data_IF_724973537213
#
_entry.id   IF_724973537213
#
_cell.length_a   1.000
_cell.length_b   1.000
_cell.length_c   1.000
_cell.angle_alpha   90.00
_cell.angle_beta   90.00
_cell.angle_gamma   90.00
#
_symmetry.space_group_name_H-M   'P 1'
#
loop_
_entity.id
_entity.type
_entity.pdbx_description
1 polymer ?
#
# COMPACT_ATOMS: atom_id res chain seq x y z
N UNK A 1 35.78 -60.58 -19.70
CA UNK A 1 35.04 -59.67 -20.56
C UNK A 1 33.35 -59.23 -19.79
N UNK A 2 32.86 -59.90 -18.87
CA UNK A 2 31.69 -59.60 -17.76
C UNK A 2 31.97 -58.28 -17.43
N UNK A 3 33.05 -58.16 -16.55
CA UNK A 3 33.66 -56.83 -15.84
C UNK A 3 34.38 -55.64 -16.85
N UNK A 4 34.32 -55.83 -17.77
CA UNK A 4 34.63 -53.92 -18.93
C UNK A 4 33.38 -53.79 -18.99
N UNK A 5 31.99 -54.96 -19.51
CA UNK A 5 31.02 -54.07 -19.92
C UNK A 5 30.14 -53.34 -18.96
N UNK A 6 30.22 -53.51 -17.67
CA UNK A 6 29.89 -53.08 -16.42
C UNK A 6 30.66 -52.10 -16.12
N UNK A 7 31.70 -51.61 -16.84
CA UNK A 7 32.61 -50.86 -16.06
C UNK A 7 31.80 -49.75 -17.32
N UNK A 8 31.98 -49.96 -18.34
CA UNK A 8 31.66 -49.58 -19.86
C UNK A 8 30.02 -48.59 -19.45
N UNK A 9 29.17 -49.60 -18.83
CA UNK A 9 27.58 -49.44 -18.99
C UNK A 9 27.69 -47.98 -17.75
N UNK A 10 28.89 -48.18 -17.06
CA UNK A 10 28.58 -46.79 -15.48
C UNK A 10 28.88 -45.60 -16.02
N UNK A 11 29.65 -45.74 -16.98
CA UNK A 11 30.35 -44.30 -16.94
C UNK A 11 29.71 -43.85 -18.21
N UNK A 12 29.05 -44.60 -18.93
CA UNK A 12 28.22 -44.13 -20.18
C UNK A 12 26.95 -43.70 -18.90
N UNK A 13 26.34 -43.91 -18.05
CA UNK A 13 25.27 -44.33 -17.06
C UNK A 13 25.73 -42.18 -16.54
N UNK A 14 27.03 -42.37 -15.79
CA UNK A 14 27.62 -41.02 -15.31
C UNK A 14 27.33 -39.76 -16.11
N UNK A 15 28.21 -40.20 -17.53
CA UNK A 15 27.63 -39.39 -18.54
C UNK A 15 26.50 -38.76 -18.72
N UNK A 16 25.60 -39.73 -19.41
CA UNK A 16 24.15 -39.13 -19.54
C UNK A 16 23.54 -38.63 -18.40
N UNK A 17 23.93 -38.72 -16.74
CA UNK A 17 23.51 -38.08 -15.62
C UNK A 17 23.94 -36.86 -15.48
N UNK A 18 25.58 -36.16 -15.82
CA UNK A 18 26.03 -35.25 -16.03
C UNK A 18 25.25 -34.40 -17.29
N UNK A 19 25.07 -34.95 -18.07
CA UNK A 19 24.41 -33.99 -19.50
C UNK A 19 23.25 -33.33 -19.26
N UNK A 20 21.77 -34.30 -17.88
CA UNK A 20 20.64 -33.71 -17.48
C UNK A 20 21.10 -32.58 -16.92
N UNK A 21 22.15 -31.77 -16.61
CA UNK A 21 22.20 -30.88 -15.75
C UNK A 21 22.75 -29.32 -16.56
N UNK A 22 21.74 -28.74 -17.80
CA UNK A 22 21.76 -27.54 -18.31
C UNK A 22 20.95 -27.03 -17.59
N UNK A 23 21.74 -25.81 -17.68
CA UNK A 23 21.30 -24.52 -16.38
C UNK A 23 20.85 -23.86 -17.91
N UNK A 24 19.75 -23.42 -17.70
CA UNK A 24 18.63 -22.71 -18.90
C UNK A 24 19.01 -21.53 -18.49
N UNK A 25 19.82 -20.81 -19.43
CA UNK A 25 19.74 -18.84 -19.30
C UNK A 25 18.15 -18.24 -19.28
N UNK A 26 17.27 -18.62 -18.43
CA UNK A 26 16.19 -17.54 -18.64
C UNK A 26 16.45 -16.07 -19.11
N UNK A 27 15.93 -15.70 -20.23
CA UNK A 27 15.67 -14.69 -20.83
C UNK A 27 14.74 -13.73 -19.68
N UNK A 28 15.33 -12.20 -19.33
CA UNK A 28 14.94 -11.11 -17.96
C UNK A 28 13.70 -11.05 -19.25
N UNK A 29 12.03 -11.23 -18.32
CA UNK A 29 11.12 -10.27 -18.68
C UNK A 29 11.15 -9.09 -18.79
N UNK A 30 10.47 -8.61 -19.85
CA UNK A 30 11.06 -6.70 -20.14
C UNK A 30 9.93 -6.27 -18.91
N UNK A 31 10.54 -5.30 -18.16
CA UNK A 31 10.19 -4.37 -16.77
C UNK A 31 8.93 -3.04 -17.66
N UNK A 32 8.30 -2.82 -16.58
CA UNK A 32 7.16 -1.85 -17.01
C UNK A 32 7.79 -0.57 -16.99
N UNK A 33 7.81 0.33 -17.31
CA UNK A 33 8.23 1.45 -17.84
C UNK A 33 7.22 2.87 -16.97
N UNK A 34 7.14 3.64 -16.42
CA UNK A 34 6.60 5.02 -15.94
C UNK A 34 7.25 6.14 -16.33
N UNK A 35 6.60 6.90 -16.57
CA UNK A 35 6.92 8.64 -16.85
C UNK A 35 5.70 9.21 -16.59
N UNK A 36 6.43 10.64 -16.84
CA UNK A 36 5.52 11.53 -16.53
C UNK A 36 6.26 12.95 -15.81
N UNK A 37 5.46 13.46 -15.62
CA UNK A 37 5.66 15.05 -14.70
C UNK A 37 5.57 14.90 -13.67
N UNK A 38 6.22 15.57 -12.50
CA UNK A 38 6.47 15.43 -10.77
C UNK A 38 6.01 16.83 -10.34
N UNK A 39 5.19 17.33 -9.39
CA UNK A 39 5.01 18.64 -9.15
C UNK A 39 4.47 18.43 -7.59
N UNK A 40 5.18 19.54 -7.26
CA UNK A 40 5.06 19.45 -5.72
C UNK A 40 4.35 20.98 -5.26
N UNK A 41 3.53 21.24 -4.86
CA UNK A 41 2.87 21.91 -3.97
C UNK A 41 2.38 23.23 -5.32
N UNK A 42 1.83 22.47 -6.19
CA UNK A 42 1.27 22.89 -7.98
C UNK A 42 2.11 23.61 -8.64
N UNK A 43 4.10 23.27 -8.07
CA UNK A 43 5.23 23.87 -8.76
C UNK A 43 5.68 22.71 -9.72
N UNK A 44 6.30 22.61 -10.65
CA UNK A 44 7.26 21.69 -10.98
C UNK A 44 8.24 21.02 -10.31
N UNK A 45 8.44 19.77 -10.06
CA UNK A 45 9.44 19.41 -8.76
C UNK A 45 11.02 19.77 -9.25
N UNK A 46 11.85 19.87 -8.42
CA UNK A 46 12.94 20.60 -8.60
C UNK A 46 13.97 19.49 -9.17
N UNK A 47 15.09 19.97 -9.66
CA UNK A 47 15.94 18.72 -10.04
C UNK A 47 16.65 17.93 -9.32
N UNK A 48 16.74 16.46 -9.48
CA UNK A 48 17.47 15.71 -8.03
C UNK A 48 15.95 15.05 -7.05
N UNK A 49 14.87 15.99 -7.16
CA UNK A 49 13.50 15.08 -6.63
C UNK A 49 13.72 13.47 -6.58
N UNK A 50 13.83 12.71 -5.61
CA UNK A 50 13.81 11.59 -5.60
C UNK A 50 12.08 10.78 -5.98
N UNK A 51 12.29 10.10 -6.73
CA UNK A 51 10.85 9.42 -6.96
C UNK A 51 11.23 8.25 -6.87
N UNK A 52 10.38 7.15 -6.41
CA UNK A 52 10.17 5.77 -5.85
C UNK A 52 8.88 5.03 -6.34
N UNK A 53 9.22 3.70 -6.78
CA UNK A 53 8.60 3.04 -7.26
C UNK A 53 8.34 1.51 -6.32
N UNK A 54 7.61 1.65 -5.31
CA UNK A 54 7.83 0.09 -4.56
C UNK A 54 6.87 -0.97 -5.24
N UNK A 55 6.72 -2.19 -5.33
CA UNK A 55 6.20 -3.55 -4.74
C UNK A 55 6.52 -4.10 -3.27
N UNK A 56 6.19 -4.24 -2.58
CA UNK A 56 6.01 -4.97 -1.23
C UNK A 56 6.46 -6.12 -0.77
N UNK A 57 7.67 -5.99 -0.81
CA UNK A 57 8.51 -7.16 -0.12
C UNK A 57 9.62 -7.84 -1.61
N UNK A 58 9.38 -6.95 -2.68
CA UNK A 58 9.65 -7.95 -4.06
C UNK A 58 10.67 -6.69 -4.36
N UNK A 59 10.21 -5.83 -5.19
CA UNK A 59 11.11 -4.95 -5.89
C UNK A 59 11.25 -3.48 -5.78
N UNK A 60 11.78 -2.66 -6.30
CA UNK A 60 11.94 -1.21 -5.45
C UNK A 60 13.10 -1.05 -6.84
N UNK A 61 12.43 0.11 -7.27
CA UNK A 61 13.16 0.98 -8.20
C UNK A 61 12.81 3.01 -8.08
N UNK A 62 13.63 3.27 -8.33
CA UNK A 62 13.74 4.95 -8.00
C UNK A 62 14.34 5.94 -8.73
N UNK A 63 14.32 7.31 -9.67
CA UNK A 63 15.22 7.96 -10.08
C UNK A 63 14.63 9.09 -9.62
N UNK A 64 15.57 10.08 -9.92
CA UNK A 64 15.06 11.42 -9.44
C UNK A 64 15.00 12.33 -11.10
N UNK A 65 14.65 13.39 -10.94
CA UNK A 65 13.93 14.09 -11.42
C UNK A 65 14.70 14.77 -12.65
N UNK A 66 14.44 15.44 -13.68
CA UNK A 66 15.11 16.25 -14.33
C UNK A 66 13.82 17.10 -15.14
N UNK A 67 14.11 18.80 -15.01
CA UNK A 67 12.98 19.39 -15.69
C UNK A 67 12.08 19.30 -15.00
N UNK A 68 11.18 18.92 -13.85
CA UNK A 68 9.82 18.38 -12.89
C UNK A 68 9.33 17.23 -13.97
N UNK A 69 10.40 16.07 -14.28
CA UNK A 69 10.12 15.46 -15.35
C UNK A 69 10.65 13.61 -14.88
N UNK A 70 10.30 12.68 -14.92
CA UNK A 70 10.87 11.13 -14.59
C UNK A 70 10.81 10.56 -15.26
N UNK A 71 11.95 9.35 -15.57
CA UNK A 71 11.18 7.92 -16.31
C UNK A 71 12.01 6.67 -15.31
N UNK A 72 11.23 5.84 -15.03
CA UNK A 72 11.40 4.88 -14.03
C UNK A 72 10.85 3.25 -14.83
N UNK A 73 11.91 2.37 -14.41
CA UNK A 73 11.73 0.92 -14.89
C UNK A 73 11.24 0.07 -13.74
N UNK A 74 9.67 -0.56 -13.40
CA UNK A 74 10.05 -1.72 -12.56
C UNK A 74 10.34 -2.89 -12.68
N UNK A 75 11.03 -3.65 -12.73
CA UNK A 75 11.24 -4.77 -12.66
C UNK A 75 9.78 -6.23 -13.01
N UNK A 76 10.12 -6.69 -14.24
CA UNK A 76 9.02 -7.75 -13.95
C UNK A 76 9.68 -9.32 -13.59
N UNK A 77 9.11 -10.33 -12.44
CA UNK A 77 9.43 -11.37 -11.74
C UNK A 77 9.78 -12.45 -12.98
N UNK A 78 10.76 -13.31 -13.05
CA UNK A 78 11.36 -14.46 -13.57
C UNK A 78 10.36 -15.52 -13.17
N UNK A 79 9.50 -15.99 -14.08
CA UNK A 79 9.13 -17.43 -13.99
C UNK A 79 9.89 -18.51 -13.36
N UNK A 80 11.27 -18.74 -14.24
CA UNK A 80 11.98 -19.79 -13.96
C UNK A 80 12.71 -19.62 -12.74
N UNK A 81 13.04 -18.81 -12.23
CA UNK A 81 13.67 -18.53 -10.40
C UNK A 81 12.09 -18.85 -10.02
N UNK A 82 13.03 -19.70 -8.48
CA UNK A 82 12.06 -19.87 -7.05
C UNK A 82 12.43 -18.33 -6.45
N UNK A 83 13.36 -17.34 -6.51
CA UNK A 83 12.78 -16.44 -5.62
C UNK A 83 12.02 -15.08 -6.78
N UNK A 84 11.58 -14.54 -5.75
CA UNK A 84 10.52 -13.42 -6.68
C UNK A 84 11.47 -12.21 -6.62
N UNK A 85 11.46 -11.87 -7.69
CA UNK A 85 12.28 -10.60 -8.13
C UNK A 85 11.97 -9.60 -8.91
N UNK A 86 10.76 -9.74 -9.36
CA UNK A 86 10.00 -8.53 -9.50
C UNK A 86 8.66 -8.38 -9.59
N UNK A 87 7.75 -7.40 -10.45
CA UNK A 87 6.77 -7.55 -10.28
C UNK A 87 5.64 -8.51 -11.21
N UNK A 88 4.65 -9.27 -10.64
CA UNK A 88 3.43 -9.88 -11.63
C UNK A 88 2.74 -8.83 -11.71
N UNK A 89 1.77 -9.54 -12.77
CA UNK A 89 0.81 -8.70 -13.67
C UNK A 89 -0.38 -8.16 -12.71
N UNK A 90 -0.81 -7.36 -12.44
CA UNK A 90 -1.93 -7.26 -10.95
C UNK A 90 -1.37 -6.60 -9.78
N UNK A 91 0.16 -6.87 -9.81
CA UNK A 91 0.66 -6.75 -8.33
C UNK A 91 0.30 -5.11 -8.09
N UNK A 92 0.69 -4.42 -6.83
CA UNK A 92 0.35 -2.87 -6.72
C UNK A 92 1.74 -2.47 -6.57
N UNK A 93 2.00 -1.51 -7.37
CA UNK A 93 3.73 -0.70 -7.36
C UNK A 93 3.03 0.94 -6.64
N UNK A 94 3.10 1.08 -5.51
CA UNK A 94 3.06 2.07 -4.62
C UNK A 94 4.43 3.00 -4.83
N UNK A 95 3.74 4.09 -5.35
CA UNK A 95 4.77 5.67 -5.96
C UNK A 95 4.71 6.31 -4.76
N UNK A 96 6.35 6.98 -4.91
CA UNK A 96 6.40 8.18 -3.96
C UNK A 96 7.24 8.91 -4.33
N UNK A 97 6.79 10.17 -3.74
CA UNK A 97 7.77 11.68 -3.92
C UNK A 97 8.43 12.08 -2.67
N UNK A 98 9.62 12.47 -2.98
CA UNK A 98 10.60 12.96 -1.30
C UNK A 98 10.08 12.12 -0.12
N UNK A 99 10.03 10.72 -0.78
CA UNK A 99 9.68 9.92 0.56
C UNK A 99 7.81 10.10 0.79
N UNK A 100 6.96 10.73 0.28
CA UNK A 100 5.68 10.68 0.45
C UNK A 100 5.26 9.96 -0.50
N UNK A 101 4.33 9.44 0.65
CA UNK A 101 3.29 8.87 -0.66
C UNK A 101 2.33 9.43 -1.94
N UNK A 102 2.31 9.06 -2.54
CA UNK A 102 1.56 10.30 -4.12
C UNK A 102 0.40 8.64 -4.78
N UNK A 103 0.86 7.83 -5.06
CA UNK A 103 -0.32 6.95 -6.02
C UNK A 103 -0.12 5.37 -6.03
N UNK A 104 -1.01 4.32 -6.82
CA UNK A 104 -0.40 3.53 -6.53
C UNK A 104 -0.61 2.94 -8.16
N UNK A 105 -0.52 1.94 -8.67
CA UNK A 105 -0.65 1.77 -10.41
C UNK A 105 -0.50 0.30 -9.90
N UNK A 106 -1.23 -0.56 -11.31
CA UNK A 106 -1.43 -2.53 -11.26
C UNK A 106 -0.76 -2.47 -12.29
N UNK A 107 0.80 -3.31 -11.97
CA UNK A 107 1.50 -3.63 -12.69
C UNK A 107 1.52 -4.29 -14.10
N UNK A 108 2.28 -4.08 -14.97
CA UNK A 108 1.54 -4.97 -16.27
C UNK A 108 3.04 -4.83 -16.89
N UNK A 109 3.33 -6.27 -16.94
CA UNK A 109 4.89 -7.07 -17.64
C UNK A 109 4.99 -6.47 -19.55
N UNK A 110 6.24 -5.69 -19.47
CA UNK A 110 6.28 -5.03 -20.89
C UNK A 110 4.95 -2.90 -21.14
N UNK A 111 4.55 -3.31 -19.54
CA UNK A 111 3.78 -2.01 -19.64
C UNK A 111 4.70 -0.35 -19.85
N UNK A 112 4.41 0.27 -20.69
CA UNK A 112 4.79 1.78 -21.12
C UNK A 112 3.46 2.95 -20.76
N UNK A 113 3.58 3.06 -19.51
CA UNK A 113 2.63 4.24 -18.26
C UNK A 113 3.11 5.54 -18.31
N UNK A 114 1.93 6.53 -18.90
CA UNK A 114 1.95 8.19 -18.27
C UNK A 114 1.25 8.06 -17.11
N UNK A 115 1.91 8.49 -16.04
CA UNK A 115 2.12 8.74 -14.72
C UNK A 115 2.28 9.74 -14.01
N UNK A 116 1.00 11.21 -13.79
CA UNK A 116 1.82 12.11 -13.44
C UNK A 116 1.66 11.80 -11.81
N UNK A 117 2.12 12.52 -11.59
CA UNK A 117 3.32 12.97 -9.73
C UNK A 117 2.62 13.99 -9.15
N UNK A 118 1.99 14.29 -8.58
CA UNK A 118 1.93 15.52 -7.49
C UNK A 118 1.41 15.39 -6.21
N UNK A 119 2.17 15.93 -5.60
CA UNK A 119 2.40 16.15 -4.03
C UNK A 119 1.32 17.43 -3.38
N UNK A 120 0.09 17.29 -3.34
CA UNK A 120 -0.69 18.15 -2.54
C UNK A 120 -0.05 19.33 -1.54
N UNK A 121 -0.10 20.65 -1.83
CA UNK A 121 -0.18 21.40 -0.25
C UNK A 121 -0.55 20.45 0.42
N UNK A 122 -0.44 20.83 1.59
CA UNK A 122 -1.04 20.81 3.16
C UNK A 122 -1.96 21.88 3.07
N UNK A 123 -2.84 22.12 2.84
CA UNK A 123 -4.08 22.90 3.19
C UNK A 123 -3.18 23.84 4.33
N UNK A 124 -2.79 25.19 4.11
CA UNK A 124 -2.90 25.87 5.65
C UNK A 124 -4.29 25.66 6.02
N UNK A 125 -4.03 25.96 7.82
CA UNK A 125 -5.45 26.10 8.59
C UNK A 125 -6.70 27.14 7.93
N UNK A 126 -7.78 26.74 7.22
CA UNK A 126 -8.79 27.90 6.66
C UNK A 126 -8.65 28.78 7.47
N UNK A 127 -7.63 29.91 7.02
CA UNK A 127 -7.66 31.58 7.54
C UNK A 127 -9.01 31.87 7.70
N UNK A 128 -9.36 32.36 9.13
CA UNK A 128 -10.72 32.40 9.05
C UNK A 128 -10.85 33.59 8.14
N UNK A 129 -12.31 33.29 6.88
CA UNK A 129 -12.78 34.24 6.39
C UNK A 129 -12.39 35.77 7.31
N UNK A 130 -11.96 36.72 6.79
CA UNK A 130 -12.52 37.78 7.35
C UNK A 130 -14.23 38.19 7.08
N UNK A 131 -14.86 38.42 8.14
CA UNK A 131 -15.94 38.92 7.86
C UNK A 131 -16.47 39.76 7.03
N UNK A 132 -17.15 39.33 5.79
CA UNK A 132 -17.52 40.15 4.90
C UNK A 132 -18.63 41.22 5.37
N UNK A 133 -18.44 42.18 5.48
CA UNK A 133 -19.23 43.18 5.57
C UNK A 133 -20.54 43.15 5.44
N UNK A 134 -20.92 43.01 6.91
CA UNK A 134 -22.32 43.27 7.09
C UNK A 134 -23.95 44.04 6.10
N UNK A 135 -25.05 43.13 5.39
CA UNK A 135 -25.84 43.97 4.71
C UNK A 135 -26.04 44.59 6.06
N UNK A 136 -26.87 45.78 5.84
CA UNK A 136 -27.33 46.45 6.85
C UNK A 136 -29.03 45.90 7.16
N UNK A 137 -29.69 46.30 7.89
CA UNK A 137 -30.47 45.35 8.27
C UNK A 137 -32.00 46.01 7.66
N UNK A 138 -32.57 45.11 7.00
CA UNK A 138 -33.96 45.21 6.49
C UNK A 138 -34.94 44.25 7.43
N UNK A 139 -36.06 45.11 7.58
CA UNK A 139 -36.88 44.55 8.67
C UNK A 139 -37.87 43.36 8.11
N UNK A 140 -37.56 42.48 9.35
CA UNK A 140 -37.85 41.19 9.52
C UNK A 140 -39.86 40.69 9.15
N UNK A 141 -40.20 39.90 8.55
CA UNK A 141 -41.86 39.03 9.02
C UNK A 141 -41.23 37.86 9.90
N UNK A 142 -41.75 37.82 10.92
CA UNK A 142 -42.01 36.75 11.67
C UNK A 142 -42.28 34.98 11.11
N UNK A 143 -42.37 34.10 11.81
CA UNK A 143 -41.66 32.82 11.72
C UNK A 143 -42.47 31.87 11.04
N UNK A 144 -42.17 30.70 10.26
CA UNK A 144 -42.82 29.66 10.10
C UNK A 144 -41.86 28.06 10.69
N UNK A 145 -42.02 27.18 10.94
CA UNK A 145 -40.89 26.15 11.59
C UNK A 145 -39.86 25.94 10.60
N UNK A 146 -38.57 25.87 11.20
CA UNK A 146 -38.01 25.24 10.81
C UNK A 146 -38.08 23.73 11.57
N UNK A 147 -37.80 22.84 10.42
CA UNK A 147 -37.70 21.24 10.57
C UNK A 147 -36.27 21.14 11.13
N UNK A 148 -36.14 20.59 12.27
CA UNK A 148 -34.38 20.36 12.42
C UNK A 148 -34.01 19.36 11.57
N UNK A 149 -33.45 19.29 9.98
CA UNK A 149 -32.16 18.83 9.30
C UNK A 149 -31.06 18.22 10.63
N UNK A 150 -31.16 16.95 11.09
CA UNK A 150 -30.25 16.35 11.99
C UNK A 150 -29.11 15.87 11.15
N UNK A 151 -27.69 16.73 10.83
CA UNK A 151 -26.73 16.81 10.56
C UNK A 151 -26.29 15.51 12.02
N UNK A 152 -25.83 14.79 11.78
CA UNK A 152 -24.96 13.68 12.52
C UNK A 152 -23.97 14.76 13.20
N UNK A 153 -23.79 14.39 14.29
CA UNK A 153 -22.54 14.93 14.97
C UNK A 153 -21.00 13.78 14.76
N UNK A 154 -20.40 14.49 14.31
CA UNK A 154 -18.76 14.06 14.45
C UNK A 154 -18.70 13.25 15.17
N UNK A 155 -19.15 13.11 16.25
CA UNK A 155 -18.84 12.43 17.30
C UNK A 155 -19.87 10.70 17.33
N UNK A 156 -21.25 10.99 16.50
CA UNK A 156 -21.83 9.77 16.37
C UNK A 156 -21.60 9.48 15.23
N UNK A 157 -20.72 9.35 14.60
CA UNK A 157 -20.26 9.21 13.11
C UNK A 157 -18.85 8.24 13.87
N UNK A 158 -18.26 8.86 14.25
CA UNK A 158 -16.68 7.97 15.35
C UNK A 158 -17.49 6.82 16.18
N UNK A 159 -18.70 7.36 16.82
CA UNK A 159 -18.87 6.13 17.52
C UNK A 159 -19.63 5.04 16.90
N UNK A 160 -20.31 4.95 15.29
CA UNK A 160 -20.72 4.64 14.85
C UNK A 160 -19.20 3.45 14.21
N UNK A 161 -18.81 4.03 13.79
CA UNK A 161 -17.76 3.29 13.34
C UNK A 161 -16.88 2.43 14.22
N UNK A 162 -16.16 3.13 15.32
CA UNK A 162 -16.33 2.58 16.37
C UNK A 162 -16.47 1.07 16.55
N UNK A 163 -18.21 0.95 17.05
CA UNK A 163 -18.89 -0.38 16.85
C UNK A 163 -19.09 -1.22 16.11
N UNK A 164 -18.88 -0.52 14.75
CA UNK A 164 -18.83 -1.61 13.47
C UNK A 164 -17.18 -1.99 13.37
N UNK A 165 -16.17 -1.81 13.81
CA UNK A 165 -14.64 -2.83 14.09
C UNK A 165 -14.53 -3.36 15.23
N UNK A 166 -15.88 -3.51 16.06
CA UNK A 166 -15.70 -4.50 17.33
C UNK A 166 -16.58 -5.15 17.33
N UNK A 167 -17.54 -5.37 16.34
CA UNK A 167 -18.12 -6.59 16.43
C UNK A 167 -17.76 -7.95 15.77
N UNK A 168 -17.02 -8.18 14.69
CA UNK A 168 -16.23 -9.01 14.33
C UNK A 168 -15.03 -9.91 15.21
N UNK A 169 -14.80 -8.99 16.07
CA UNK A 169 -13.45 -9.47 17.16
C UNK A 169 -14.37 -9.98 18.53
N UNK A 170 -15.39 -9.28 19.08
CA UNK A 170 -16.25 -9.79 20.29
C UNK A 170 -16.62 -11.24 19.75
N UNK A 171 -17.14 -11.88 19.05
CA UNK A 171 -17.77 -13.28 18.52
C UNK A 171 -15.93 -14.59 17.95
N UNK A 172 -15.79 -13.64 18.07
CA UNK A 172 -13.92 -14.37 18.10
C UNK A 172 -13.17 -15.14 18.88
N UNK A 173 -13.48 -13.89 19.97
CA UNK A 173 -12.77 -13.76 21.09
C UNK A 173 -13.45 -14.83 22.35
N UNK A 174 -15.06 -14.61 22.24
CA UNK A 174 -15.83 -15.69 23.16
C UNK A 174 -15.42 -17.23 22.29
N UNK A 175 -14.95 -17.47 20.93
CA UNK A 175 -14.85 -18.86 20.53
C UNK A 175 -13.58 -19.27 21.00
N UNK A 176 -12.74 -18.52 21.42
CA UNK A 176 -11.40 -18.83 21.74
C UNK A 176 -10.98 -18.86 23.40
N UNK A 177 -11.63 -18.49 24.16
CA UNK A 177 -11.46 -17.94 25.60
C UNK A 177 -12.39 -18.65 26.65
N UNK A 178 -13.46 -19.16 25.79
CA UNK A 178 -14.76 -19.89 26.75
C UNK A 178 -15.26 -19.23 27.83
N UNK A 179 -16.64 -19.45 27.74
CA UNK A 179 -17.50 -19.11 29.23
C UNK A 179 -16.79 -19.04 30.86
N UNK A 180 -15.66 -17.83 30.48
CA UNK A 180 -15.11 -17.86 32.10
C UNK A 180 -15.26 -16.18 32.51
N UNK A 181 -16.24 -16.02 33.07
CA UNK A 181 -16.86 -14.80 33.59
C UNK A 181 -15.81 -13.34 33.96
N UNK A 182 -14.84 -13.85 33.94
CA UNK A 182 -13.69 -12.86 34.64
C UNK A 182 -13.27 -12.61 33.66
N UNK A 183 -13.18 -12.73 32.33
CA UNK A 183 -12.94 -12.26 31.03
C UNK A 183 -13.85 -10.96 30.95
N UNK A 184 -15.08 -11.71 30.77
CA UNK A 184 -16.37 -10.93 30.18
C UNK A 184 -16.43 -9.45 30.82
N UNK A 185 -16.37 -9.30 31.92
CA UNK A 185 -16.27 -7.97 33.05
C UNK A 185 -14.98 -7.20 32.60
N UNK A 186 -13.25 -7.35 31.85
CA UNK A 186 -12.75 -7.09 31.24
C UNK A 186 -13.27 -6.08 30.70
N UNK A 187 -13.72 -6.47 29.65
CA UNK A 187 -13.90 -5.80 28.11
C UNK A 187 -15.25 -5.03 28.29
N UNK A 188 -16.20 -5.25 29.30
CA UNK A 188 -17.34 -4.24 29.23
C UNK A 188 -17.06 -2.71 29.52
N UNK A 189 -16.12 -2.34 30.58
CA UNK A 189 -16.03 -0.96 31.25
C UNK A 189 -14.97 -0.53 30.11
N UNK A 190 -13.93 -0.78 29.76
CA UNK A 190 -12.83 0.33 29.38
C UNK A 190 -12.24 -0.61 28.29
N UNK A 191 -13.10 -0.24 26.92
CA UNK A 191 -12.69 -0.42 25.61
C UNK A 191 -11.06 0.12 25.43
N UNK A 192 -10.90 1.58 25.77
CA UNK A 192 -9.77 2.02 25.81
C UNK A 192 -8.34 1.10 26.20
N UNK A 193 -8.31 0.87 27.28
CA UNK A 193 -7.00 -0.35 27.75
C UNK A 193 -6.43 -1.43 26.31
N UNK A 194 -8.00 -1.95 25.87
CA UNK A 194 -7.66 -3.22 25.30
C UNK A 194 -7.20 -2.58 23.93
N UNK A 195 -7.44 -1.35 22.97
CA UNK A 195 -6.76 -0.98 21.83
C UNK A 195 -5.50 -0.48 22.35
N UNK A 196 -5.14 0.23 23.68
CA UNK A 196 -3.82 0.12 24.30
C UNK A 196 -3.09 -0.72 24.25
N UNK A 197 -3.45 -2.20 24.40
CA UNK A 197 -2.43 -3.08 25.04
C UNK A 197 -2.65 -4.37 23.69
N UNK A 198 -3.31 -3.66 22.46
CA UNK A 198 -3.67 -4.48 21.53
C UNK A 198 -2.34 -4.06 20.62
N UNK A 199 -2.05 -2.71 20.61
CA UNK A 199 -1.30 -1.34 20.06
C UNK A 199 0.40 -2.07 20.39
N UNK A 200 0.47 -2.00 21.96
CA UNK A 200 1.68 -2.50 22.61
C UNK A 200 2.11 -3.77 22.52
N UNK A 201 1.09 -4.74 22.38
CA UNK A 201 1.31 -5.60 21.63
C UNK A 201 1.67 -6.02 19.89
N UNK A 202 1.43 -4.97 19.42
CA UNK A 202 1.99 -5.20 18.17
C UNK A 202 2.90 -4.55 18.14
N UNK A 203 3.42 -3.38 18.32
CA UNK A 203 4.62 -2.92 18.67
C UNK A 203 6.08 -3.39 19.13
N UNK A 204 5.40 -4.41 20.22
CA UNK A 204 6.68 -5.27 20.56
C UNK A 204 7.06 -7.07 20.03
N UNK A 205 5.84 -7.17 19.05
CA UNK A 205 5.98 -8.07 18.06
C UNK A 205 6.68 -7.93 16.13
N UNK A 206 6.70 -6.96 16.00
CA UNK A 206 6.97 -6.18 14.98
C UNK A 206 8.54 -6.28 15.31
#
# INVERSE_FOLDING_TARGET
MRSVKTTIMLMLLAFTVSCLCAKVQAIPQIPHCFYGKVTIYGSPAPDGTLVEAIIPNIAYSSKTTVNGTYELMVLADDPDTPEIEGGRNGDLVYFYVAQTYVTSYRFEIGGVTELNLSLPSEEQPPQPSEPSPEPSPEPSPSPAPEQPSQQPSIIDEVNTFLRVLTQPIGEWLISMVGDNPIISFLFIEQPIMLVAIIIILLLLFA
#
